data_IF_741620874104
#
_entry.id   IF_741620874104
#
_cell.length_a   1.000
_cell.length_b   1.000
_cell.length_c   1.000
_cell.angle_alpha   90.00
_cell.angle_beta   90.00
_cell.angle_gamma   90.00
#
_symmetry.space_group_name_H-M   'P 1'
#
loop_
_entity.id
_entity.type
_entity.pdbx_description
1 polymer ?
#
# COMPACT_ATOMS: atom_id res chain seq x y z
N UNK A 1 7.56 -31.13 56.53
CA UNK A 1 6.51 -30.31 56.43
C UNK A 1 6.75 -29.98 54.49
N UNK A 2 5.29 -30.11 53.27
CA UNK A 2 5.77 -29.64 51.94
C UNK A 2 5.49 -28.32 52.29
N UNK A 3 6.28 -27.54 51.61
CA UNK A 3 6.45 -26.04 51.07
C UNK A 3 6.96 -26.07 49.47
N UNK A 4 5.31 -25.79 48.81
CA UNK A 4 5.08 -24.91 47.79
C UNK A 4 5.58 -24.55 46.79
N UNK A 5 5.30 -25.25 45.62
CA UNK A 5 5.52 -24.80 44.37
C UNK A 5 5.34 -23.18 44.06
N UNK A 6 6.35 -22.40 43.59
CA UNK A 6 6.59 -21.25 43.03
C UNK A 6 6.68 -21.21 41.48
N UNK A 7 5.20 -20.91 40.86
CA UNK A 7 5.42 -21.12 39.57
C UNK A 7 5.62 -19.65 38.94
N UNK A 8 7.07 -19.72 38.55
CA UNK A 8 7.50 -18.64 37.43
C UNK A 8 6.71 -17.84 36.06
N UNK A 9 5.20 -17.47 36.38
CA UNK A 9 4.13 -16.90 35.52
C UNK A 9 5.06 -15.37 35.47
N UNK A 10 6.29 -15.61 34.71
CA UNK A 10 6.52 -14.14 34.25
C UNK A 10 5.91 -13.97 32.48
N UNK A 11 4.92 -14.17 32.35
CA UNK A 11 3.84 -13.47 31.57
C UNK A 11 4.13 -12.81 30.70
N UNK A 12 4.89 -12.53 29.34
CA UNK A 12 5.14 -12.20 28.42
C UNK A 12 4.43 -11.00 28.13
N UNK A 13 4.79 -9.58 27.73
CA UNK A 13 4.20 -8.20 28.22
C UNK A 13 3.88 -8.40 26.90
N UNK A 14 2.08 -8.65 26.63
CA UNK A 14 1.57 -7.60 25.82
C UNK A 14 1.83 -6.47 25.09
N UNK A 15 3.06 -6.03 24.57
CA UNK A 15 3.36 -4.91 23.44
C UNK A 15 2.10 -4.97 22.71
N UNK A 16 0.73 -4.33 22.84
CA UNK A 16 -0.04 -3.62 22.26
C UNK A 16 0.35 -2.51 21.66
N UNK A 17 1.45 -2.84 20.78
CA UNK A 17 1.41 -1.71 20.11
C UNK A 17 1.02 -1.37 19.48
N UNK A 18 -0.06 -0.62 18.84
CA UNK A 18 -0.88 0.45 18.12
C UNK A 18 -0.12 0.46 16.87
N UNK A 19 -0.58 -0.09 15.92
CA UNK A 19 -0.15 -0.08 14.96
C UNK A 19 -0.14 1.26 14.18
N UNK A 20 0.49 1.86 13.97
CA UNK A 20 0.73 3.64 13.23
C UNK A 20 -0.44 3.30 12.24
N UNK A 21 -1.61 2.98 11.89
CA UNK A 21 -1.87 3.15 10.69
C UNK A 21 -1.64 4.40 9.43
N UNK A 22 -0.40 3.85 9.02
CA UNK A 22 -0.43 5.06 7.67
C UNK A 22 -1.39 5.30 6.49
N UNK A 23 -1.41 6.40 6.44
CA UNK A 23 -2.72 6.59 5.47
C UNK A 23 -2.31 7.17 4.45
N UNK A 24 -3.23 6.36 2.91
CA UNK A 24 -3.05 7.04 1.73
C UNK A 24 -3.60 8.64 1.99
N UNK A 25 -2.99 9.64 1.30
CA UNK A 25 -3.09 10.72 0.81
C UNK A 25 -3.55 11.12 0.27
N UNK A 26 -3.00 10.80 -1.30
CA UNK A 26 -3.24 11.04 -2.54
C UNK A 26 -2.73 9.97 -3.06
N UNK A 27 -3.29 10.30 -4.58
CA UNK A 27 -2.73 9.05 -5.34
C UNK A 27 -2.12 9.84 -6.76
N UNK A 28 -1.27 9.60 -7.25
CA UNK A 28 -0.37 10.34 -8.46
C UNK A 28 0.15 9.19 -9.54
N UNK A 29 -0.23 9.77 -10.30
CA UNK A 29 0.41 9.14 -12.37
C UNK A 29 1.21 9.69 -12.99
N UNK A 30 2.24 8.53 -13.70
CA UNK A 30 3.16 9.12 -14.93
C UNK A 30 3.01 8.45 -15.84
N UNK A 31 2.56 8.44 -16.75
CA UNK A 31 2.75 8.19 -18.17
C UNK A 31 4.87 8.11 -18.23
N UNK A 32 5.37 6.76 -18.77
CA UNK A 32 6.21 6.61 -19.25
C UNK A 32 6.43 6.48 -20.63
N UNK A 33 5.83 7.03 -21.39
CA UNK A 33 6.11 7.03 -22.58
C UNK A 33 5.97 6.32 -23.48
N UNK A 34 5.81 4.70 -23.03
CA UNK A 34 6.58 3.70 -24.03
C UNK A 34 5.48 2.60 -23.57
N UNK A 35 4.16 3.04 -23.29
CA UNK A 35 2.88 2.24 -23.20
C UNK A 35 2.64 1.71 -21.65
N UNK A 36 3.45 2.53 -20.92
CA UNK A 36 3.18 2.00 -19.50
C UNK A 36 3.51 3.40 -18.85
N UNK A 37 2.55 2.80 -17.62
CA UNK A 37 2.08 3.68 -16.34
C UNK A 37 2.86 3.55 -15.36
N UNK A 38 3.55 4.51 -14.04
CA UNK A 38 4.15 4.30 -12.84
C UNK A 38 2.82 5.16 -11.88
N UNK A 39 2.49 4.03 -10.83
CA UNK A 39 1.72 5.17 -9.82
C UNK A 39 2.20 5.33 -8.47
N UNK A 40 1.79 6.58 -7.83
CA UNK A 40 2.13 6.86 -6.57
C UNK A 40 1.17 7.13 -5.70
N UNK A 41 1.64 6.55 -4.69
CA UNK A 41 1.10 6.90 -3.38
C UNK A 41 1.43 7.68 -2.81
N UNK A 42 0.76 8.74 -1.88
CA UNK A 42 1.49 9.64 -1.11
C UNK A 42 0.99 9.34 0.15
N UNK A 43 1.87 9.77 0.99
CA UNK A 43 1.82 9.25 2.57
C UNK A 43 2.24 9.54 3.49
N UNK A 44 1.88 10.00 4.64
CA UNK A 44 1.95 10.57 5.80
C UNK A 44 2.50 9.60 6.63
N UNK A 45 3.78 10.02 7.37
CA UNK A 45 5.47 9.36 8.78
C UNK A 45 6.12 9.96 8.79
N UNK A 46 6.68 10.61 7.71
CA UNK A 46 7.78 11.15 7.40
C UNK A 46 8.58 10.15 6.51
N UNK A 47 9.84 10.82 6.33
CA UNK A 47 10.98 9.62 5.33
C UNK A 47 11.05 8.48 5.59
N UNK A 48 10.29 7.77 4.48
CA UNK A 48 10.35 6.44 4.28
C UNK A 48 12.23 5.57 4.02
N UNK A 49 12.67 4.89 4.32
CA UNK A 49 13.51 3.94 4.42
C UNK A 49 13.49 3.00 3.75
N UNK A 50 12.67 2.35 3.19
CA UNK A 50 12.28 0.93 2.52
C UNK A 50 11.01 1.52 1.62
N UNK A 51 11.04 0.79 0.56
CA UNK A 51 10.14 0.25 -0.40
C UNK A 51 9.20 -0.81 0.62
N UNK A 52 9.20 -1.14 1.63
CA UNK A 52 8.39 -2.44 2.33
C UNK A 52 8.43 -1.50 3.15
N UNK A 53 7.08 -1.26 3.04
CA UNK A 53 6.27 -1.09 4.45
C UNK A 53 5.19 -2.97 4.12
N UNK A 54 4.57 -3.14 5.64
CA UNK A 54 3.82 -4.27 5.30
C UNK A 54 2.75 -3.97 3.98
N UNK A 55 2.73 -3.69 2.60
CA UNK A 55 2.27 -3.03 2.05
C UNK A 55 0.65 -3.46 1.02
N UNK A 56 0.29 -3.31 1.56
CA UNK A 56 -1.19 -3.86 0.76
C UNK A 56 -1.68 -3.77 -0.57
N UNK A 57 -0.40 -2.87 -1.35
CA UNK A 57 -0.32 -2.12 -2.42
C UNK A 57 -1.56 -1.47 -2.99
N UNK A 58 -1.65 -1.38 -4.31
CA UNK A 58 -3.14 -0.69 -4.82
C UNK A 58 -3.92 -1.76 -5.55
N UNK A 59 -4.62 -1.92 -5.10
CA UNK A 59 -5.84 -2.78 -6.01
C UNK A 59 -6.37 -1.95 -7.04
N UNK A 60 -6.21 -2.48 -8.21
CA UNK A 60 -6.91 -1.46 -9.34
C UNK A 60 -7.84 -2.13 -10.45
N UNK A 61 -9.27 -1.37 -10.47
CA UNK A 61 -10.24 -2.07 -11.61
C UNK A 61 -11.20 -1.05 -11.94
N UNK A 62 -12.49 -1.60 -12.80
CA UNK A 62 -13.32 -0.97 -13.53
C UNK A 62 -14.35 -0.82 -11.74
N UNK A 63 -14.61 0.58 -12.09
CA UNK A 63 -15.75 1.27 -10.66
C UNK A 63 -16.82 1.00 -11.46
N UNK A 64 -17.95 -0.28 -10.50
CA UNK A 64 -19.29 0.29 -10.86
C UNK A 64 -19.93 0.97 -9.93
N UNK A 65 -20.73 2.11 -11.20
CA UNK A 65 -21.54 2.83 -11.02
C UNK A 65 -22.70 2.25 -9.96
N UNK A 66 -22.92 1.91 -10.03
CA UNK A 66 -24.39 0.79 -9.30
C UNK A 66 -24.36 0.38 -8.15
N UNK A 67 -22.75 0.40 -7.48
CA UNK A 67 -22.48 -0.03 -6.35
C UNK A 67 -21.98 1.30 -5.41
N UNK A 68 -22.68 0.97 -3.87
CA UNK A 68 -22.07 1.86 -3.23
C UNK A 68 -20.05 1.35 -3.21
N UNK A 69 -19.15 2.91 -2.04
CA UNK A 69 -18.00 2.52 -2.21
C UNK A 69 -17.58 0.97 -1.76
N UNK A 70 -18.21 0.51 -0.85
CA UNK A 70 -18.06 -0.18 0.44
C UNK A 70 -18.66 -1.63 -0.11
N UNK A 71 -19.06 -1.39 -1.32
CA UNK A 71 -19.98 -2.92 -1.85
C UNK A 71 -18.64 -3.09 -3.24
N UNK A 72 -18.29 -2.37 -3.71
CA UNK A 72 -17.16 -2.50 -5.04
C UNK A 72 -16.23 -3.92 -4.67
N UNK A 73 -16.17 -4.59 -5.70
CA UNK A 73 -15.83 -6.11 -5.69
C UNK A 73 -13.66 -6.08 -5.21
N UNK A 74 -13.32 -5.04 -4.43
CA UNK A 74 -12.20 -4.87 -4.85
C UNK A 74 -11.71 -6.06 -4.69
N UNK A 75 -11.54 -8.09 -3.85
CA UNK A 75 -10.62 -8.31 -4.01
C UNK A 75 -10.93 -9.13 -5.42
N UNK A 76 -11.17 -8.73 -7.02
CA UNK A 76 -11.56 -9.09 -8.05
C UNK A 76 -10.41 -8.38 -8.73
N UNK A 77 -10.22 -6.74 -7.90
CA UNK A 77 -8.90 -5.63 -8.70
C UNK A 77 -7.68 -6.56 -8.85
N UNK A 78 -7.28 -6.05 -9.43
CA UNK A 78 -5.72 -6.91 -9.77
C UNK A 78 -5.01 -5.60 -8.96
N UNK A 79 -4.00 -6.41 -8.24
CA UNK A 79 -3.17 -5.98 -7.30
C UNK A 79 -1.91 -5.77 -7.47
N UNK A 80 -1.26 -4.48 -7.47
CA UNK A 80 -0.16 -4.00 -7.83
C UNK A 80 0.84 -3.13 -6.85
N UNK A 81 1.72 -4.21 -6.24
CA UNK A 81 2.41 -3.67 -5.01
C UNK A 81 3.05 -2.68 -5.09
N UNK A 82 3.69 -1.41 -4.08
CA UNK A 82 4.42 -0.57 -4.08
C UNK A 82 5.71 -1.24 -3.79
N UNK A 83 6.66 -1.04 -5.14
CA UNK A 83 8.49 -1.01 -5.17
C UNK A 83 9.37 0.02 -4.84
N UNK A 84 9.44 1.28 -4.81
CA UNK A 84 10.12 2.05 -4.19
C UNK A 84 9.09 3.22 -3.67
N UNK A 85 10.27 4.36 -3.04
CA UNK A 85 9.47 5.25 -2.48
C UNK A 85 10.61 6.59 -2.79
N UNK A 86 9.89 7.62 -2.71
CA UNK A 86 10.48 9.21 -2.86
C UNK A 86 10.03 10.01 -1.24
N UNK A 87 10.89 10.46 -0.83
CA UNK A 87 10.64 11.56 0.34
C UNK A 87 10.54 13.01 -0.37
N UNK A 88 10.09 13.70 0.91
CA UNK A 88 10.30 15.45 0.64
C UNK A 88 10.06 15.92 -0.51
N UNK A 89 8.93 15.36 -1.17
CA UNK A 89 8.22 15.97 -2.39
C UNK A 89 6.72 16.15 -1.88
N UNK A 90 5.49 17.19 -2.59
CA UNK A 90 4.41 17.39 -2.17
C UNK A 90 4.14 17.39 -1.07
N UNK A 91 2.99 16.88 -0.73
CA UNK A 91 2.14 17.39 0.94
C UNK A 91 0.70 18.11 0.56
N UNK A 92 1.07 19.48 0.27
CA UNK A 92 -0.09 20.18 -0.54
C UNK A 92 -0.36 20.02 -1.97
N UNK A 93 -1.36 20.79 -1.97
CA UNK A 93 -2.04 20.83 -3.55
C UNK A 93 -1.13 21.92 -4.17
N UNK A 94 -0.58 22.66 -3.38
CA UNK A 94 0.54 23.42 -4.52
C UNK A 94 1.56 22.75 -4.78
N UNK A 95 1.90 21.98 -4.18
CA UNK A 95 3.11 21.30 -4.18
C UNK A 95 2.92 20.14 -5.25
N UNK A 96 1.74 19.66 -5.15
CA UNK A 96 1.56 18.44 -5.88
C UNK A 96 1.23 19.26 -7.51
N UNK A 97 0.55 19.99 -7.50
CA UNK A 97 0.38 20.72 -8.74
C UNK A 97 2.13 20.91 -9.52
N UNK A 98 3.06 21.58 -8.45
CA UNK A 98 4.38 21.77 -8.99
C UNK A 98 4.65 20.46 -9.48
N UNK A 99 4.68 19.10 -9.10
CA UNK A 99 5.59 18.46 -9.87
C UNK A 99 4.80 17.90 -10.87
N UNK A 100 3.15 18.11 -11.41
CA UNK A 100 2.79 17.95 -12.43
C UNK A 100 3.47 18.88 -13.51
N UNK A 101 3.15 20.35 -12.79
CA UNK A 101 3.94 21.05 -13.60
C UNK A 101 5.51 21.21 -14.37
N UNK A 102 6.51 20.53 -13.12
CA UNK A 102 7.86 19.69 -13.28
C UNK A 102 7.46 18.32 -14.54
N UNK A 103 6.90 18.03 -14.79
CA UNK A 103 6.71 16.73 -15.14
C UNK A 103 7.27 15.71 -14.66
N UNK A 104 7.18 15.40 -13.02
CA UNK A 104 7.57 14.64 -12.07
C UNK A 104 6.50 13.64 -12.04
N UNK A 105 5.11 14.47 -12.31
CA UNK A 105 3.60 13.70 -12.87
C UNK A 105 3.25 14.16 -13.33
N UNK A 106 2.09 13.45 -14.04
CA UNK A 106 1.09 14.26 -15.03
C UNK A 106 0.29 14.34 -14.68
N UNK A 107 -0.48 13.87 -13.23
CA UNK A 107 -1.71 13.98 -12.64
C UNK A 107 -1.97 13.69 -11.31
N UNK A 108 -2.69 14.17 -10.55
CA UNK A 108 -2.58 14.11 -9.18
C UNK A 108 -4.03 13.79 -8.76
N UNK A 109 -4.55 13.14 -7.84
CA UNK A 109 -5.98 13.47 -6.81
C UNK A 109 -5.97 12.89 -5.09
N UNK A 110 -6.21 14.06 -4.86
CA UNK A 110 -6.53 13.45 -3.05
C UNK A 110 -7.16 12.49 -2.97
N UNK A 111 -6.89 11.57 -2.01
CA UNK A 111 -7.61 10.82 -1.23
C UNK A 111 -8.51 11.79 -0.12
N UNK A 112 -10.18 11.83 -0.04
CA UNK A 112 -10.69 13.07 0.41
C UNK A 112 -10.58 12.65 1.83
N UNK A 113 -10.47 11.21 2.16
CA UNK A 113 -11.13 11.18 3.84
C UNK A 113 -9.29 11.53 4.69
N UNK A 114 -8.29 11.40 3.90
CA UNK A 114 -7.06 11.33 4.65
C UNK A 114 -6.14 12.93 4.51
N UNK A 115 -6.82 13.38 2.83
CA UNK A 115 -6.05 14.65 2.12
C UNK A 115 -6.14 15.91 3.28
N UNK A 116 -4.97 15.85 4.17
CA UNK A 116 -5.02 17.05 5.50
C UNK A 116 -4.71 18.66 4.48
N UNK A 117 -3.74 18.52 3.27
CA UNK A 117 -3.23 19.59 2.68
C UNK A 117 -1.88 19.97 3.39
N UNK A 118 -1.16 19.02 3.65
CA UNK A 118 -0.36 19.02 4.85
C UNK A 118 1.08 19.38 4.15
N UNK A 119 2.40 20.22 4.39
CA UNK A 119 3.64 19.73 3.62
C UNK A 119 4.52 18.28 4.56
N UNK A 120 3.95 18.24 5.59
CA UNK A 120 4.24 16.71 6.41
C UNK A 120 3.71 15.33 5.33
N UNK A 121 2.84 15.14 4.72
CA UNK A 121 2.19 14.32 3.92
C UNK A 121 3.09 14.35 2.64
N UNK A 122 4.76 14.29 2.36
CA UNK A 122 5.44 14.10 1.24
C UNK A 122 6.31 13.40 0.99
N UNK A 123 5.90 11.86 1.28
CA UNK A 123 6.33 10.76 0.82
C UNK A 123 5.39 10.21 -0.24
N UNK A 124 6.24 9.45 -1.33
CA UNK A 124 5.29 8.59 -2.20
C UNK A 124 6.00 7.71 -2.19
N UNK A 125 5.00 6.42 -2.42
CA UNK A 125 5.32 5.08 -2.82
C UNK A 125 4.99 5.13 -4.15
N UNK A 126 5.90 3.86 -4.88
CA UNK A 126 5.00 4.00 -6.37
C UNK A 126 5.42 2.15 -6.71
N UNK A 127 4.87 1.98 -7.77
CA UNK A 127 4.40 0.64 -8.67
C UNK A 127 6.03 0.62 -9.44
N UNK A 128 6.21 -0.59 -10.14
CA UNK A 128 6.66 -0.85 -10.94
C UNK A 128 5.64 -0.20 -12.44
N UNK A 129 6.24 0.23 -13.56
CA UNK A 129 5.45 0.20 -14.71
C UNK A 129 4.46 -0.68 -14.86
N UNK A 130 3.22 -0.29 -15.50
CA UNK A 130 1.72 -1.34 -15.74
C UNK A 130 1.12 -0.50 -16.80
N UNK A 131 -0.22 -1.03 -17.64
CA UNK A 131 -0.50 -0.51 -18.51
C UNK A 131 -1.78 -0.23 -18.03
N UNK A 132 -2.03 0.87 -18.19
CA UNK A 132 -3.28 1.64 -18.02
C UNK A 132 -3.52 2.79 -18.91
N UNK A 133 -4.96 3.32 -18.98
CA UNK A 133 -4.95 4.39 -19.89
C UNK A 133 -6.43 5.10 -19.25
N UNK A 134 -6.09 6.62 -19.86
CA UNK A 134 -7.11 7.48 -19.15
C UNK A 134 -8.20 6.69 -18.89
N UNK A 135 -8.84 7.41 -18.40
CA UNK A 135 -10.43 6.67 -17.54
C UNK A 135 -10.78 6.63 -16.26
N UNK A 136 -11.82 6.46 -15.96
CA UNK A 136 -12.78 6.19 -14.72
C UNK A 136 -12.06 5.12 -13.84
N UNK A 137 -11.70 4.80 -12.91
CA UNK A 137 -11.01 3.62 -12.05
C UNK A 137 -11.11 3.60 -10.55
N UNK A 138 -11.53 2.22 -10.47
CA UNK A 138 -11.76 1.88 -8.75
C UNK A 138 -10.00 1.59 -8.20
N UNK A 139 -10.02 2.41 -7.27
CA UNK A 139 -8.44 2.09 -6.57
C UNK A 139 -8.94 2.31 -4.99
N UNK A 140 -8.26 0.87 -4.55
CA UNK A 140 -8.37 0.91 -2.93
C UNK A 140 -7.02 -0.40 -2.59
N UNK A 141 -6.28 0.47 -1.69
CA UNK A 141 -5.41 -0.16 -0.67
C UNK A 141 -5.70 -0.91 0.10
N UNK A 142 -6.81 -0.95 1.18
CA UNK A 142 -7.11 -1.95 2.13
C UNK A 142 -7.51 -0.93 3.17
N UNK A 143 -8.34 -2.06 4.13
CA UNK A 143 -8.50 -1.39 5.74
C UNK A 143 -7.88 -1.42 6.49
N UNK A 144 -7.21 -2.39 6.28
CA UNK A 144 -6.02 -3.45 7.07
C UNK A 144 -4.91 -3.57 6.85
N UNK A 145 -3.74 -2.97 6.86
CA UNK A 145 -2.48 -3.62 7.37
C UNK A 145 -1.55 -2.47 7.09
N UNK A 146 -0.16 -2.49 7.47
CA UNK A 146 0.24 -1.53 8.14
C UNK A 146 0.13 0.47 7.48
N UNK A 147 0.34 0.36 5.95
CA UNK A 147 0.79 1.60 5.42
C UNK A 147 -0.52 1.81 4.25
N UNK A 148 -0.73 3.31 3.99
CA UNK A 148 -1.76 3.77 2.87
C UNK A 148 -3.10 3.07 3.07
N UNK A 149 -3.22 2.95 4.23
CA UNK A 149 -4.59 2.52 4.46
C UNK A 149 -6.24 3.65 3.87
N UNK A 150 -6.99 2.97 3.11
CA UNK A 150 -8.37 3.67 2.96
C UNK A 150 -9.59 3.04 3.81
N UNK A 151 -10.21 3.95 4.26
CA UNK A 151 -11.51 3.39 4.37
C UNK A 151 -12.47 2.53 3.92
N UNK A 152 -12.48 2.86 2.69
CA UNK A 152 -13.53 2.52 1.43
C UNK A 152 -12.69 3.00 0.05
N UNK A 153 -13.12 2.13 -0.97
CA UNK A 153 -12.69 1.99 -2.13
C UNK A 153 -13.28 3.61 -2.95
N UNK A 154 -12.00 4.02 -3.54
CA UNK A 154 -12.56 5.23 -4.13
C UNK A 154 -12.61 5.38 -5.67
N UNK A 155 -13.31 6.34 -6.45
CA UNK A 155 -13.44 6.43 -7.64
C UNK A 155 -12.36 7.67 -8.26
N UNK A 156 -11.38 7.31 -9.57
CA UNK A 156 -10.36 8.24 -9.85
C UNK A 156 -10.39 7.96 -11.17
N UNK A 157 -10.22 9.57 -11.34
CA UNK A 157 -10.74 9.77 -13.22
C UNK A 157 -8.83 10.13 -13.56
N UNK A 158 -8.38 9.55 -14.09
CA UNK A 158 -7.11 9.49 -14.71
C UNK A 158 -6.75 10.00 -16.17
N UNK A 159 -6.27 11.21 -16.11
CA UNK A 159 -6.06 12.04 -17.73
C UNK A 159 -4.58 12.19 -18.08
N UNK A 160 -4.16 12.71 -19.08
CA UNK A 160 -2.95 13.06 -19.25
C UNK A 160 -1.78 12.00 -20.11
N UNK A 161 -2.57 10.60 -19.78
CA UNK A 161 -1.83 9.77 -20.56
C UNK A 161 -2.07 9.52 -21.79
N UNK A 162 -0.52 9.68 -22.42
CA UNK A 162 -0.71 9.66 -23.61
C UNK A 162 -0.25 8.35 -24.44
N UNK A 163 0.51 7.50 -23.96
CA UNK A 163 1.08 6.67 -25.07
C UNK A 163 0.12 5.09 -24.77
N UNK A 164 -1.10 5.38 -23.67
CA UNK A 164 -1.32 3.92 -23.64
C UNK A 164 -2.84 4.27 -24.31
N UNK A 165 -3.92 3.86 -25.44
CA UNK A 165 -5.62 3.85 -25.37
C UNK A 165 -6.14 4.17 -24.10
N UNK A 166 -7.31 5.32 -24.38
CA UNK A 166 -8.39 5.28 -23.31
C UNK A 166 -9.43 3.90 -23.11
N UNK A 167 -9.37 3.78 -21.66
CA UNK A 167 -10.32 2.62 -20.97
C UNK A 167 -9.29 1.99 -20.89
N UNK A 168 -8.05 1.44 -21.62
CA UNK A 168 -6.98 0.24 -21.51
C UNK A 168 -6.79 0.23 -20.19
N UNK A 169 -6.73 -1.48 -19.39
CA UNK A 169 -6.62 -1.23 -18.50
C UNK A 169 -7.29 -2.30 -17.51
N UNK A 170 -7.12 -2.30 -15.68
CA UNK A 170 -5.45 -2.27 -15.75
C UNK A 170 -5.00 -3.38 -16.20
N UNK A 171 -3.69 -3.93 -17.19
CA UNK A 171 -3.02 -4.79 -17.61
C UNK A 171 -2.45 -5.60 -16.81
N UNK A 172 -2.14 -6.72 -17.35
CA UNK A 172 -1.06 -7.46 -16.49
C UNK A 172 0.00 -6.83 -15.73
N UNK A 173 0.53 -6.41 -14.27
CA UNK A 173 1.97 -5.91 -14.55
C UNK A 173 3.36 -7.26 -14.41
N UNK A 174 4.28 -7.07 -14.65
CA UNK A 174 4.58 -8.53 -14.45
C UNK A 174 4.68 -8.87 -12.67
N UNK A 175 5.19 -10.20 -12.72
CA UNK A 175 4.90 -10.60 -11.04
C UNK A 175 5.58 -9.50 -9.97
N UNK A 176 5.70 -8.46 -9.87
CA UNK A 176 6.49 -7.87 -8.39
C UNK A 176 6.77 -8.97 -7.27
N UNK A 177 8.53 -9.07 -7.39
CA UNK A 177 9.23 -10.07 -6.78
C UNK A 177 8.94 -9.61 -5.35
N UNK A 178 7.75 -9.28 -4.98
CA UNK A 178 7.64 -8.44 -3.36
C UNK A 178 6.69 -9.86 -2.84
N UNK A 179 7.64 -10.46 -1.99
CA UNK A 179 7.10 -11.30 -1.67
C UNK A 179 6.33 -11.02 -0.40
N UNK A 180 4.80 -11.81 -0.03
CA UNK A 180 3.98 -11.14 0.99
C UNK A 180 4.98 -11.49 2.47
N UNK A 181 4.82 -10.19 3.38
CA UNK A 181 4.90 -10.36 4.34
C UNK A 181 5.08 -11.76 5.09
N UNK A 182 6.33 -12.39 5.55
CA UNK A 182 6.54 -13.08 6.55
C UNK A 182 5.92 -14.13 7.38
N UNK A 183 4.47 -13.94 7.22
CA UNK A 183 3.26 -15.78 7.67
C UNK A 183 3.82 -16.53 7.86
N UNK A 184 4.89 -17.17 6.58
CA UNK A 184 5.40 -18.06 6.54
C UNK A 184 6.35 -18.46 7.81
N UNK A 185 7.33 -17.69 7.99
CA UNK A 185 8.83 -17.64 8.42
C UNK A 185 8.41 -18.20 9.86
N UNK A 186 6.95 -17.70 10.64
CA UNK A 186 6.97 -18.04 12.29
C UNK A 186 6.46 -19.09 12.47
N UNK A 187 5.79 -19.94 11.06
CA UNK A 187 5.39 -21.15 11.55
C UNK A 187 6.47 -22.26 11.93
N UNK A 188 7.12 -21.68 10.54
CA UNK A 188 8.54 -22.59 10.22
C UNK A 188 9.61 -22.96 11.44
N UNK A 189 9.95 -21.39 12.14
CA UNK A 189 10.61 -21.77 13.30
C UNK A 189 9.77 -22.24 14.79
N UNK A 190 8.63 -22.17 14.66
CA UNK A 190 7.82 -22.65 15.83
C UNK A 190 7.55 -24.21 15.48
N UNK A 191 8.07 -24.95 14.31
CA UNK A 191 7.70 -26.21 13.91
C UNK A 191 8.87 -27.06 14.37
N UNK A 192 10.16 -26.25 14.17
CA UNK A 192 11.47 -26.18 14.75
C UNK A 192 11.70 -26.36 16.03
N UNK A 193 11.27 -25.62 16.62
CA UNK A 193 11.47 -25.53 17.84
C UNK A 193 10.88 -26.67 18.99
N UNK A 194 9.39 -26.95 18.53
CA UNK A 194 8.59 -28.32 19.08
C UNK A 194 9.82 -29.32 18.63
N UNK A 195 9.47 -29.93 17.25
CA UNK A 195 10.81 -31.27 17.42
C UNK A 195 11.91 -30.71 17.88
N UNK A 196 13.03 -30.04 18.42
CA UNK A 196 14.08 -30.26 19.02
C UNK A 196 13.53 -30.49 20.57
N UNK A 197 12.39 -29.68 20.86
CA UNK A 197 11.88 -30.35 22.57
C UNK A 197 11.95 -32.04 22.64
N UNK A 198 11.01 -32.35 22.05
CA UNK A 198 11.41 -34.11 21.52
C UNK A 198 12.19 -35.43 22.03
N UNK A 199 14.00 -34.59 21.26
CA UNK A 199 14.87 -34.87 21.45
C UNK A 199 15.84 -35.60 22.84
N UNK A 200 15.18 -34.21 24.04
CA UNK A 200 15.84 -34.07 25.45
C UNK A 200 15.40 -34.32 26.32
N UNK A 201 14.67 -35.76 25.91
CA UNK A 201 13.83 -36.42 26.99
C UNK A 201 13.95 -38.08 26.78
N UNK A 202 15.37 -38.73 26.83
CA UNK A 202 16.13 -39.97 27.20
C UNK A 202 16.46 -39.60 28.47
#
# INVERSE_FOLDING_TARGET
MKKTAIALLAGLGLLISNAANAHLVAFGWKDQGNGTVVFYGQHWHGNQSSAYSDNGGVRIGVWDSNLSAAAQPTNTWQLFQWTGFINDMGGTAAANDLLVSNGTLDGWVAEPANFGNNAGDNDWFYTIPFVIGNGTWGLFTGTNCCVDTMSVPGEFTLTGISSVPDGTGPGSAPPSTASAPGTFALLGFGLAGLLARRKLTK
#
